data_IF_365879554025
#
_entry.id   IF_365879554025
#
_cell.length_a   1.000
_cell.length_b   1.000
_cell.length_c   1.000
_cell.angle_alpha   90.00
_cell.angle_beta   90.00
_cell.angle_gamma   90.00
#
_symmetry.space_group_name_H-M   'P 1'
#
loop_
_entity.id
_entity.type
_entity.pdbx_description
1 polymer ?
#
# COMPACT_ATOMS: atom_id res chain seq x y z
N UNK A 1 -12.28 -21.37 1.65
CA UNK A 1 -12.71 -20.10 0.79
C UNK A 1 -12.63 -20.44 -0.35
N UNK A 2 -13.58 -19.68 -1.24
CA UNK A 2 -14.28 -20.34 -2.11
C UNK A 2 -12.71 -20.41 -3.29
N UNK A 3 -13.17 -21.79 -4.57
CA UNK A 3 -12.55 -21.62 -5.60
C UNK A 3 -12.82 -20.52 -6.62
N UNK A 4 -13.61 -19.15 -6.32
CA UNK A 4 -13.96 -18.17 -7.12
C UNK A 4 -13.35 -16.46 -6.76
N UNK A 5 -12.60 -16.64 -5.99
CA UNK A 5 -11.86 -15.47 -5.23
C UNK A 5 -10.88 -15.75 -6.68
N UNK A 6 -10.92 -14.05 -7.18
CA UNK A 6 -10.00 -13.41 -7.57
C UNK A 6 -8.32 -13.22 -7.70
N UNK A 7 -8.52 -13.71 -5.76
CA UNK A 7 -7.24 -12.93 -5.09
C UNK A 7 -7.19 -14.68 -4.58
N UNK A 8 -6.13 -14.57 -4.44
CA UNK A 8 -4.76 -15.68 -3.41
C UNK A 8 -4.75 -15.40 -2.30
N UNK A 9 -5.02 -16.15 -1.15
CA UNK A 9 -5.09 -15.55 -0.18
C UNK A 9 -4.35 -16.52 1.23
N UNK A 10 -3.29 -16.33 2.21
CA UNK A 10 -2.92 -17.12 3.41
C UNK A 10 -3.44 -16.01 4.64
N UNK A 11 -4.22 -17.26 5.20
CA UNK A 11 -4.94 -16.97 6.73
C UNK A 11 -4.13 -17.32 7.79
N UNK A 12 -4.14 -16.81 8.97
CA UNK A 12 -3.40 -17.32 10.27
C UNK A 12 -4.16 -18.00 11.15
N UNK A 13 -5.74 -18.10 10.59
CA UNK A 13 -7.29 -18.20 11.04
C UNK A 13 -6.92 -17.59 12.86
N UNK A 14 -8.31 -17.55 13.31
CA UNK A 14 -8.42 -16.94 14.17
C UNK A 14 -8.04 -17.12 15.55
N UNK A 15 -7.49 -16.55 15.99
CA UNK A 15 -6.60 -16.51 17.68
C UNK A 15 -7.59 -17.56 18.33
N UNK A 16 -6.60 -18.67 18.67
CA UNK A 16 -7.85 -19.58 19.89
C UNK A 16 -8.50 -18.49 21.07
N UNK A 17 -9.62 -19.16 21.76
CA UNK A 17 -10.80 -18.34 22.33
C UNK A 17 -10.38 -17.10 22.38
N UNK A 18 -10.14 -16.28 21.39
CA UNK A 18 -10.53 -14.91 21.41
C UNK A 18 -12.15 -14.70 20.62
N UNK A 19 -12.72 -13.46 21.38
CA UNK A 19 -13.90 -13.02 20.67
C UNK A 19 -13.95 -11.16 20.32
N UNK A 20 -12.65 -10.90 20.46
CA UNK A 20 -12.12 -9.33 20.67
C UNK A 20 -11.27 -9.36 19.69
N UNK A 21 -10.73 -10.05 18.67
CA UNK A 21 -8.96 -10.01 17.89
C UNK A 21 -9.41 -8.80 16.86
N UNK A 22 -8.61 -8.21 16.21
CA UNK A 22 -8.42 -7.66 15.13
C UNK A 22 -8.11 -8.31 13.68
N UNK A 23 -8.93 -8.17 12.72
CA UNK A 23 -8.47 -8.77 11.51
C UNK A 23 -7.52 -7.74 10.70
N UNK A 24 -6.72 -8.68 10.38
CA UNK A 24 -5.16 -7.48 9.54
C UNK A 24 -5.78 -8.21 8.00
N UNK A 25 -6.18 -7.16 6.90
CA UNK A 25 -5.81 -7.54 4.91
C UNK A 25 -4.88 -6.85 5.15
N UNK A 26 -3.54 -7.25 4.29
CA UNK A 26 -2.69 -7.04 4.05
C UNK A 26 -1.51 -7.12 2.70
N UNK A 27 -2.02 -6.04 1.77
CA UNK A 27 -1.37 -6.23 0.12
C UNK A 27 -0.53 -5.90 0.30
N UNK A 28 0.01 -6.41 -0.74
CA UNK A 28 1.73 -6.04 -0.48
C UNK A 28 2.26 -4.79 -1.95
N UNK A 29 3.26 -5.02 -2.20
CA UNK A 29 3.78 -3.90 -3.14
C UNK A 29 4.44 -4.43 -4.25
N UNK A 30 5.11 -3.82 -5.42
CA UNK A 30 5.69 -3.91 -6.63
C UNK A 30 6.48 -4.85 -6.18
N UNK A 31 6.98 -5.73 -7.53
CA UNK A 31 8.05 -6.90 -7.33
C UNK A 31 8.00 -8.05 -6.09
N UNK A 32 7.09 -7.82 -5.32
CA UNK A 32 6.90 -8.70 -3.65
C UNK A 32 5.39 -8.91 -3.38
N UNK A 33 5.17 -10.19 -3.01
CA UNK A 33 3.74 -10.85 -3.07
C UNK A 33 3.71 -11.23 -1.60
N UNK A 34 2.58 -11.27 -1.04
CA UNK A 34 2.26 -11.63 -0.14
C UNK A 34 2.72 -12.32 1.11
N UNK A 35 3.92 -13.28 0.46
CA UNK A 35 5.13 -14.22 1.18
C UNK A 35 6.24 -13.28 2.04
N UNK A 36 6.12 -12.23 1.47
CA UNK A 36 7.08 -10.63 2.24
C UNK A 36 6.45 -10.42 4.00
N UNK A 37 4.97 -11.00 4.04
CA UNK A 37 4.63 -10.99 5.53
C UNK A 37 4.54 -11.59 6.56
N UNK A 38 5.17 -13.19 5.95
CA UNK A 38 4.73 -14.72 6.48
C UNK A 38 5.14 -14.21 7.95
N UNK A 39 6.37 -13.14 8.11
CA UNK A 39 6.90 -13.39 10.04
C UNK A 39 5.51 -12.96 10.49
N UNK A 40 4.44 -12.18 9.97
CA UNK A 40 3.58 -12.07 11.04
C UNK A 40 2.78 -13.02 11.41
N UNK A 41 2.93 -14.36 10.38
CA UNK A 41 2.15 -15.41 11.41
C UNK A 41 2.52 -15.88 12.77
N UNK A 42 3.74 -16.54 13.49
CA UNK A 42 4.30 -17.17 14.29
C UNK A 42 4.08 -15.70 15.49
N UNK A 43 3.69 -14.38 15.20
CA UNK A 43 3.11 -13.66 16.44
C UNK A 43 1.51 -13.21 16.35
N UNK A 44 1.11 -13.73 15.31
CA UNK A 44 -0.71 -13.35 15.13
C UNK A 44 -1.08 -13.33 16.26
N UNK A 45 -1.14 -15.25 16.55
CA UNK A 45 -2.20 -15.05 18.59
C UNK A 45 -1.75 -14.18 19.67
N UNK A 46 -0.12 -14.02 19.71
CA UNK A 46 0.28 -13.15 20.40
C UNK A 46 -0.28 -11.78 20.45
N UNK A 47 -0.47 -11.45 19.11
CA UNK A 47 -0.80 -9.98 19.43
C UNK A 47 -2.44 -9.59 19.03
N UNK A 48 -2.89 -10.69 19.61
CA UNK A 48 -4.66 -10.95 19.42
C UNK A 48 -5.26 -10.37 17.95
N UNK A 49 -4.49 -11.15 17.01
CA UNK A 49 -4.88 -10.67 15.33
C UNK A 49 -4.79 -11.93 14.71
N UNK A 50 -5.95 -12.02 13.82
CA UNK A 50 -6.09 -12.97 12.96
C UNK A 50 -5.51 -11.93 11.15
N UNK A 51 -4.27 -12.58 10.68
CA UNK A 51 -3.42 -11.95 9.47
C UNK A 51 -4.19 -12.75 8.18
N UNK A 52 -4.43 -11.83 7.45
CA UNK A 52 -5.05 -12.11 6.26
C UNK A 52 -3.81 -11.86 4.78
N UNK A 53 -3.44 -12.36 4.69
CA UNK A 53 -2.28 -11.68 3.53
C UNK A 53 -2.49 -11.78 1.75
N UNK A 54 -3.33 -10.90 0.86
CA UNK A 54 -3.82 -10.83 0.25
C UNK A 54 -2.82 -10.81 -0.83
N UNK A 55 -3.03 -11.93 -2.08
CA UNK A 55 -2.16 -11.49 -3.63
C UNK A 55 -3.17 -10.68 -4.32
N UNK A 56 -2.72 -9.27 -4.99
CA UNK A 56 -3.10 -8.67 -5.62
C UNK A 56 -3.18 -9.62 -7.62
N UNK A 57 -4.31 -9.34 -8.20
CA UNK A 57 -4.29 -9.63 -9.30
C UNK A 57 -2.75 -9.94 -9.92
N UNK A 58 -2.66 -10.95 -11.18
CA UNK A 58 -1.17 -10.79 -11.77
C UNK A 58 -0.24 -11.56 -11.13
N UNK A 59 -0.39 -11.74 -9.37
CA UNK A 59 0.56 -12.23 -8.90
C UNK A 59 0.37 -13.72 -8.34
N UNK A 60 0.94 -14.64 -7.96
CA UNK A 60 1.04 -16.04 -7.77
C UNK A 60 -0.33 -16.38 -6.74
N UNK A 61 -1.10 -17.57 -7.91
CA UNK A 61 -2.23 -18.05 -7.15
C UNK A 61 -3.46 -17.07 -7.28
N UNK A 62 -3.11 -15.61 -8.01
CA UNK A 62 -4.20 -15.02 -7.97
C UNK A 62 -4.58 -15.10 -9.44
N UNK A 63 -5.86 -14.52 -9.50
CA UNK A 63 -6.17 -14.39 -11.40
C UNK A 63 -5.55 -13.76 -12.12
N UNK A 64 -4.89 -13.87 -13.30
CA UNK A 64 -4.04 -12.81 -13.98
C UNK A 64 -4.98 -11.58 -14.66
N UNK A 65 -4.09 -10.52 -14.94
CA UNK A 65 -4.67 -9.66 -15.97
C UNK A 65 -4.78 -9.80 -17.14
N UNK A 66 -5.92 -9.94 -18.01
CA UNK A 66 -6.67 -10.09 -19.22
C UNK A 66 -4.95 -9.88 -20.30
N UNK A 67 -5.48 -10.53 -21.42
CA UNK A 67 -4.82 -9.71 -22.31
C UNK A 67 -5.72 -8.22 -22.89
N UNK A 68 -6.81 -8.42 -22.94
CA UNK A 68 -7.43 -7.10 -23.37
C UNK A 68 -7.26 -6.11 -22.16
N UNK A 69 -7.19 -6.28 -21.02
CA UNK A 69 -6.71 -5.63 -20.00
C UNK A 69 -5.06 -5.06 -19.87
N UNK A 70 -4.10 -5.78 -20.30
CA UNK A 70 -3.28 -5.86 -20.13
C UNK A 70 -2.60 -4.68 -21.62
N UNK A 71 -3.52 -4.76 -23.10
CA UNK A 71 -3.39 -3.84 -24.07
C UNK A 71 -4.06 -2.89 -23.95
N UNK A 72 -5.19 -2.62 -22.89
CA UNK A 72 -5.89 -1.45 -22.86
C UNK A 72 -4.37 -0.67 -21.80
N UNK A 73 -3.89 -1.21 -20.79
CA UNK A 73 -3.19 -0.38 -20.39
C UNK A 73 -1.59 -0.14 -21.32
N UNK A 74 -1.45 -0.79 -21.79
CA UNK A 74 -0.14 -0.57 -22.81
C UNK A 74 -0.62 0.57 -23.80
N UNK A 75 -1.78 0.69 -24.02
CA UNK A 75 -2.25 1.60 -25.23
C UNK A 75 -2.04 3.39 -24.61
N UNK A 76 -2.39 3.09 -23.20
CA UNK A 76 -2.24 4.51 -22.83
C UNK A 76 -1.11 5.03 -22.65
N UNK A 77 -0.06 4.45 -23.34
CA UNK A 77 1.45 5.21 -23.34
C UNK A 77 1.30 6.09 -24.17
N UNK A 78 0.29 6.27 -25.55
CA UNK A 78 0.25 6.36 -26.50
C UNK A 78 -0.85 7.83 -26.83
N UNK A 79 -1.59 7.95 -25.56
CA UNK A 79 -2.86 8.67 -25.49
C UNK A 79 -3.03 10.14 -24.86
N UNK A 80 -3.22 10.94 -25.58
CA UNK A 80 -3.63 12.49 -24.92
C UNK A 80 -3.70 12.82 -23.23
N UNK A 81 -3.22 13.52 -22.71
CA UNK A 81 -2.65 13.45 -21.12
C UNK A 81 -4.09 13.17 -20.28
N UNK A 82 -5.36 13.55 -20.45
CA UNK A 82 -6.55 13.83 -20.55
C UNK A 82 -7.23 12.45 -20.61
N UNK A 83 -6.98 11.51 -21.70
CA UNK A 83 -7.25 10.37 -22.26
C UNK A 83 -6.83 9.54 -21.03
N UNK A 84 -5.48 9.30 -21.09
CA UNK A 84 -4.32 8.54 -20.50
C UNK A 84 -5.19 8.16 -18.74
N UNK A 85 -5.31 9.88 -17.93
CA UNK A 85 -5.21 10.12 -16.90
C UNK A 85 -6.45 9.00 -16.72
N UNK A 86 -8.33 9.55 -17.04
CA UNK A 86 -9.33 9.22 -17.06
C UNK A 86 -9.38 7.39 -17.39
N UNK A 87 -8.55 6.96 -18.00
CA UNK A 87 -8.43 5.54 -18.39
C UNK A 87 -7.65 4.90 -17.16
N UNK A 88 -6.63 5.40 -16.72
CA UNK A 88 -5.89 4.75 -15.71
C UNK A 88 -6.79 4.87 -14.50
N UNK A 89 -7.46 5.92 -14.08
CA UNK A 89 -8.79 6.30 -12.68
C UNK A 89 -9.50 4.79 -13.33
N UNK A 90 -9.88 4.76 -14.15
CA UNK A 90 -10.97 3.59 -14.62
C UNK A 90 -10.21 2.43 -14.46
N UNK A 91 -9.11 2.57 -14.81
CA UNK A 91 -8.51 0.76 -14.01
C UNK A 91 -8.56 0.80 -12.61
N UNK A 92 -8.44 1.75 -12.29
CA UNK A 92 -7.73 1.67 -10.37
C UNK A 92 -9.20 1.54 -9.86
N UNK A 93 -10.39 2.35 -10.40
CA UNK A 93 -11.74 2.12 -10.00
C UNK A 93 -12.31 0.51 -10.19
N UNK A 94 -12.10 -0.30 -11.35
CA UNK A 94 -12.27 -1.55 -11.46
C UNK A 94 -11.11 -2.69 -10.04
N UNK A 95 -9.61 -1.97 -9.94
CA UNK A 95 -9.40 -3.03 -8.72
C UNK A 95 -9.89 -2.58 -7.62
N UNK A 96 -10.28 -1.41 -7.57
CA UNK A 96 -11.26 -0.99 -6.03
C UNK A 96 -12.29 -1.11 -6.27
N UNK A 97 -12.98 -1.61 -7.00
CA UNK A 97 -14.56 -2.49 -6.86
C UNK A 97 -14.06 -4.02 -6.88
N UNK A 98 -12.79 -4.86 -7.29
CA UNK A 98 -12.76 -6.35 -7.00
C UNK A 98 -12.06 -6.42 -5.52
N UNK A 99 -11.77 -5.06 -4.85
CA UNK A 99 -11.24 -5.34 -3.44
C UNK A 99 -12.30 -5.13 -2.51
N UNK A 100 -13.01 -3.85 -2.84
CA UNK A 100 -14.82 -3.58 -2.61
C UNK A 100 -15.44 -5.17 -1.84
N UNK A 101 -15.62 -5.49 -3.19
CA UNK A 101 -16.29 -7.08 -3.02
C UNK A 101 -15.82 -8.03 -2.86
N UNK A 102 -14.83 -8.69 -2.75
CA UNK A 102 -13.73 -9.28 -1.75
C UNK A 102 -14.24 -9.02 -0.52
N UNK A 103 -13.93 -7.73 -0.16
CA UNK A 103 -14.27 -7.47 1.99
C UNK A 103 -15.58 -8.06 2.14
N UNK A 104 -16.46 -7.59 1.29
CA UNK A 104 -17.56 -7.87 1.50
C UNK A 104 -18.09 -9.41 1.74
N UNK A 105 -17.42 -9.82 0.25
CA UNK A 105 -17.43 -11.33 0.76
C UNK A 105 -17.05 -11.95 1.65
N UNK A 106 -15.59 -11.48 2.00
CA UNK A 106 -14.66 -11.74 3.23
C UNK A 106 -15.59 -11.93 4.67
N UNK A 107 -16.08 -10.45 5.20
CA UNK A 107 -17.00 -10.08 6.26
C UNK A 107 -18.62 -10.91 5.90
N UNK A 108 -18.99 -11.36 4.89
CA UNK A 108 -19.82 -12.52 4.95
C UNK A 108 -19.69 -14.03 5.56
N UNK A 109 -18.61 -14.42 4.97
CA UNK A 109 -18.34 -15.59 5.15
C UNK A 109 -17.65 -15.91 6.36
N UNK A 110 -16.52 -15.09 6.54
CA UNK A 110 -15.73 -15.28 7.85
C UNK A 110 -16.17 -14.47 8.48
N UNK A 111 -15.98 -14.48 10.43
CA UNK A 111 -16.22 -13.96 11.45
C UNK A 111 -14.90 -12.90 10.84
N UNK A 112 -16.11 -11.57 11.51
CA UNK A 112 -15.33 -10.54 11.82
C UNK A 112 -15.61 -9.81 12.77
N UNK A 113 -15.37 -9.65 14.30
CA UNK A 113 -15.65 -9.23 15.45
C UNK A 113 -15.72 -7.76 15.10
N UNK A 114 -17.01 -7.12 15.38
CA UNK A 114 -17.20 -5.68 15.61
C UNK A 114 -15.84 -4.94 16.58
N UNK A 115 -15.71 -5.55 17.51
CA UNK A 115 -15.09 -5.07 18.78
C UNK A 115 -13.63 -5.17 18.55
N UNK A 116 -12.73 -6.42 17.65
CA UNK A 116 -11.74 -6.40 17.34
C UNK A 116 -11.58 -5.46 15.80
N UNK A 117 -12.57 -5.65 14.90
CA UNK A 117 -12.82 -5.27 13.80
C UNK A 117 -11.87 -5.39 12.64
N UNK A 118 -11.91 -4.50 11.79
CA UNK A 118 -11.08 -4.94 10.16
C UNK A 118 -9.93 -3.77 9.93
N UNK A 119 -8.97 -4.21 9.77
CA UNK A 119 -7.91 -3.32 9.05
C UNK A 119 -7.34 -3.36 8.06
N UNK A 120 -7.05 -2.51 7.06
CA UNK A 120 -7.21 -3.00 5.57
C UNK A 120 -5.93 -2.16 5.14
N UNK A 121 -4.62 -2.80 5.44
CA UNK A 121 -3.14 -2.27 4.91
C UNK A 121 -2.84 -2.39 3.38
N UNK A 122 -2.27 -1.22 2.84
CA UNK A 122 -1.66 -1.94 1.68
C UNK A 122 0.07 -1.21 2.32
N UNK A 123 1.28 -2.16 1.70
CA UNK A 123 2.71 -1.83 1.92
C UNK A 123 3.04 -1.18 0.14
N UNK A 124 4.24 0.25 0.59
CA UNK A 124 4.79 0.69 -0.48
C UNK A 124 3.96 0.96 -1.35
N UNK A 125 4.16 -0.13 -3.22
CA UNK A 125 3.14 0.22 -3.83
C UNK A 125 1.56 -0.23 -3.82
N UNK A 126 1.43 -1.26 -3.06
CA UNK A 126 -0.08 -1.55 -2.68
C UNK A 126 -0.80 -0.36 -1.86
N UNK A 127 -0.42 1.11 -1.55
CA UNK A 127 -0.82 1.82 -0.77
C UNK A 127 -1.54 2.44 -1.89
N UNK A 128 -1.50 2.28 -3.09
CA UNK A 128 -2.23 2.65 -4.60
C UNK A 128 -4.00 1.90 -4.23
N UNK A 129 -4.08 0.95 -3.90
CA UNK A 129 -5.18 0.32 -4.16
C UNK A 129 -5.96 0.61 -2.81
N UNK A 130 -5.06 0.94 -1.68
CA UNK A 130 -6.11 1.54 -0.59
C UNK A 130 -6.45 3.10 -0.65
N UNK A 131 -5.87 3.59 -1.18
CA UNK A 131 -6.00 4.82 -1.70
C UNK A 131 -7.39 4.94 -3.17
N UNK A 132 -7.17 4.39 -3.47
CA UNK A 132 -8.23 3.77 -4.77
C UNK A 132 -9.24 3.36 -4.09
N UNK A 133 -9.56 2.45 -3.35
CA UNK A 133 -10.72 2.43 -2.37
C UNK A 133 -11.41 3.57 -1.76
N UNK A 134 -10.54 4.08 -1.56
CA UNK A 134 -11.12 5.28 -0.61
C UNK A 134 -11.62 6.14 -1.38
N UNK A 135 -10.70 6.61 -2.54
CA UNK A 135 -11.15 7.48 -3.11
C UNK A 135 -12.75 7.20 -4.43
N UNK A 136 -12.53 5.83 -4.73
CA UNK A 136 -13.56 5.74 -5.68
C UNK A 136 -15.54 4.95 -4.75
N UNK A 137 -14.74 4.49 -4.06
CA UNK A 137 -15.99 3.71 -2.82
C UNK A 137 -17.14 4.25 -3.35
N UNK A 138 -17.23 5.78 -2.94
CA UNK A 138 -18.33 6.47 -3.21
C UNK A 138 -19.12 6.22 -5.05
N UNK A 139 -18.82 6.07 -5.58
CA UNK A 139 -18.99 5.35 -7.24
C UNK A 139 -19.76 3.87 -7.33
N UNK A 140 -19.65 3.18 -6.53
CA UNK A 140 -19.84 1.68 -6.49
C UNK A 140 -20.32 1.39 -4.90
N UNK A 141 -20.18 1.72 -4.01
CA UNK A 141 -20.89 1.66 -2.61
C UNK A 141 -22.18 2.31 -2.50
N UNK A 142 -22.68 2.61 -1.35
CA UNK A 142 -24.26 2.19 -0.85
C UNK A 142 -24.99 0.84 -1.54
N UNK A 143 -24.43 0.00 -1.09
CA UNK A 143 -25.06 -1.05 -1.34
C UNK A 143 -26.05 -1.54 0.47
N UNK A 144 -26.75 -2.13 0.64
CA UNK A 144 -27.39 -3.00 1.90
C UNK A 144 -26.16 -3.83 2.87
N UNK A 145 -25.22 -4.35 1.27
CA UNK A 145 -23.74 -4.82 2.02
C UNK A 145 -22.94 -3.68 3.30
N UNK A 146 -23.02 -2.25 2.35
CA UNK A 146 -22.22 -1.91 3.14
C UNK A 146 -22.06 -1.73 5.01
N UNK A 147 -23.41 -1.58 5.02
CA UNK A 147 -23.63 -1.58 6.75
C UNK A 147 -22.65 -2.52 7.52
N UNK A 148 -22.69 -3.73 7.21
CA UNK A 148 -21.65 -4.69 7.75
C UNK A 148 -19.99 -4.45 7.58
N UNK A 149 -20.47 -4.44 6.26
CA UNK A 149 -18.09 -3.73 5.91
C UNK A 149 -18.02 -2.57 6.88
N UNK A 150 -18.61 -1.56 6.64
CA UNK A 150 -18.48 -0.18 7.43
C UNK A 150 -18.59 -0.32 9.09
N UNK A 151 -19.84 -1.30 9.41
CA UNK A 151 -19.64 -1.73 10.97
C UNK A 151 -18.59 -2.06 11.50
N UNK A 152 -17.82 -3.16 10.71
CA UNK A 152 -16.76 -3.97 11.49
C UNK A 152 -14.84 -2.97 10.48
N UNK A 153 -14.89 -2.64 9.46
CA UNK A 153 -13.35 -1.91 8.59
C UNK A 153 -13.51 -0.48 9.93
N UNK A 154 -12.16 -0.84 10.62
CA UNK A 154 -11.97 0.19 11.55
C UNK A 154 -11.20 1.38 11.41
N UNK A 155 -10.35 0.97 9.74
CA UNK A 155 -9.30 2.02 9.38
C UNK A 155 -8.84 0.48 8.01
N UNK A 156 -8.33 2.12 7.06
CA UNK A 156 -7.40 1.52 6.37
C UNK A 156 -5.84 1.90 6.37
N UNK A 157 -4.86 1.57 6.21
CA UNK A 157 -3.83 1.74 6.19
C UNK A 157 -2.81 2.21 5.04
N UNK A 158 -2.08 3.13 5.09
CA UNK A 158 -1.15 2.96 3.97
C UNK A 158 0.39 3.07 4.65
N UNK A 159 1.21 1.77 4.29
CA UNK A 159 2.12 1.63 5.18
C UNK A 159 3.15 1.60 4.33
N UNK A 160 4.23 2.75 4.62
CA UNK A 160 5.82 3.00 4.07
C UNK A 160 5.55 3.25 2.77
N UNK A 161 4.49 4.02 2.19
CA UNK A 161 4.01 4.62 0.59
C UNK A 161 5.46 5.32 0.40
N UNK A 162 6.13 5.20 -0.70
CA UNK A 162 6.73 6.43 -1.66
C UNK A 162 6.02 7.67 -1.83
N UNK A 163 7.27 8.70 -2.00
CA UNK A 163 6.31 9.50 -2.42
C UNK A 163 5.29 9.84 -3.62
N UNK A 164 6.17 9.00 -4.92
CA UNK A 164 5.53 9.04 -6.15
C UNK A 164 4.44 8.25 -5.89
N UNK A 165 4.31 7.14 -5.05
CA UNK A 165 3.12 6.42 -5.18
C UNK A 165 1.59 7.34 -4.58
N UNK A 166 1.67 8.32 -3.61
CA UNK A 166 1.39 9.61 -3.19
C UNK A 166 1.09 10.54 -4.14
N UNK A 167 1.64 10.85 -5.60
CA UNK A 167 1.91 12.15 -6.63
C UNK A 167 2.39 13.20 -6.24
N UNK A 168 3.40 13.47 -4.94
CA UNK A 168 3.95 14.21 -4.83
C UNK A 168 5.10 14.59 -5.67
N UNK A 169 5.22 15.54 -5.77
CA UNK A 169 6.58 16.00 -7.05
C UNK A 169 7.79 15.08 -6.18
N UNK A 170 8.67 15.16 -7.25
CA UNK A 170 10.08 14.67 -6.66
C UNK A 170 10.69 16.31 -6.66
N UNK A 171 11.55 15.97 -5.37
CA UNK A 171 12.87 16.87 -4.95
C UNK A 171 13.25 17.19 -6.81
N UNK A 172 14.33 18.55 -6.57
CA UNK A 172 15.18 18.65 -7.81
C UNK A 172 16.27 18.14 -7.75
N UNK A 173 16.98 17.75 -6.92
CA UNK A 173 17.85 16.79 -6.94
C UNK A 173 17.45 15.68 -5.79
N UNK A 174 17.67 14.28 -6.86
CA UNK A 174 17.42 13.11 -6.38
C UNK A 174 18.06 12.06 -6.82
N UNK A 175 17.93 10.68 -6.27
CA UNK A 175 18.58 9.38 -6.07
C UNK A 175 17.42 8.46 -6.17
N UNK A 176 17.96 7.83 -7.51
CA UNK A 176 17.01 5.92 -6.94
C UNK A 176 17.80 5.59 -8.23
N UNK A 177 18.23 4.62 -8.08
CA UNK A 177 19.08 3.93 -8.99
C UNK A 177 18.53 3.22 -10.21
N UNK A 178 17.32 2.96 -10.23
CA UNK A 178 16.25 2.52 -11.15
C UNK A 178 16.04 3.41 -12.46
N UNK A 179 16.60 4.63 -11.73
CA UNK A 179 16.34 5.54 -13.18
C UNK A 179 17.32 6.50 -13.09
N UNK A 180 18.90 5.92 -12.42
CA UNK A 180 20.38 6.68 -12.09
C UNK A 180 20.55 6.05 -14.17
N UNK A 181 20.68 6.99 -14.98
CA UNK A 181 21.64 6.97 -16.35
C UNK A 181 22.74 6.51 -16.47
N UNK A 182 23.56 6.90 -15.67
CA UNK A 182 24.82 6.86 -15.55
C UNK A 182 25.14 4.82 -15.44
N UNK A 183 23.92 4.06 -14.93
CA UNK A 183 24.25 2.83 -14.73
C UNK A 183 23.71 1.71 -16.22
N UNK A 184 24.62 0.67 -16.26
CA UNK A 184 23.93 0.30 -17.07
C UNK A 184 22.68 -0.30 -17.57
N UNK A 185 21.78 -0.71 -18.12
CA UNK A 185 20.78 -0.77 -18.47
C UNK A 185 19.91 -2.18 -17.58
N UNK A 186 20.92 -2.85 -16.93
CA UNK A 186 20.51 -3.86 -15.97
C UNK A 186 20.92 -3.51 -14.32
N UNK A 187 21.67 -2.85 -14.50
CA UNK A 187 22.31 -2.79 -13.14
C UNK A 187 21.40 -1.97 -12.16
N UNK A 188 20.64 -0.94 -12.47
CA UNK A 188 19.63 0.11 -11.78
C UNK A 188 18.77 -1.05 -10.60
N UNK A 189 17.81 -1.63 -11.38
CA UNK A 189 17.67 -2.60 -11.38
C UNK A 189 18.02 -3.68 -9.93
N UNK A 190 19.07 -4.27 -10.37
CA UNK A 190 20.02 -5.29 -9.38
C UNK A 190 20.16 -4.13 -8.27
N UNK A 191 20.83 -3.04 -7.88
CA UNK A 191 21.00 -2.05 -6.81
C UNK A 191 19.94 -1.59 -6.07
N UNK A 192 18.73 -1.65 -7.26
CA UNK A 192 17.40 -0.65 -6.50
C UNK A 192 16.87 -1.82 -5.31
N UNK A 193 17.55 -3.18 -5.09
CA UNK A 193 17.22 -4.01 -4.36
C UNK A 193 17.43 -4.07 -3.15
N UNK A 194 18.99 -3.91 -3.39
CA UNK A 194 19.94 -3.21 -1.90
C UNK A 194 19.44 -2.25 -1.38
N UNK A 195 19.43 -1.28 -2.35
CA UNK A 195 19.35 0.06 -2.17
C UNK A 195 17.81 0.05 -1.24
N UNK A 196 16.81 -0.22 -1.64
CA UNK A 196 15.22 -0.14 -0.74
C UNK A 196 15.20 -0.66 0.08
N UNK A 197 15.64 -1.65 0.33
CA UNK A 197 15.78 -2.31 2.01
C UNK A 197 17.22 -1.80 3.01
N UNK A 198 17.81 -0.99 2.55
CA UNK A 198 18.64 -0.11 3.04
C UNK A 198 18.18 0.36 4.65
N UNK A 199 19.01 0.48 5.62
CA UNK A 199 18.87 1.10 6.54
C UNK A 199 19.48 2.67 6.41
N UNK A 200 18.59 4.09 6.40
CA UNK A 200 19.65 5.03 6.38
C UNK A 200 19.29 6.16 7.71
N UNK A 201 20.83 7.36 7.22
CA UNK A 201 20.12 7.91 8.51
C UNK A 201 20.20 9.43 7.99
N UNK A 202 18.94 9.62 8.28
CA UNK A 202 18.58 11.22 7.38
C UNK A 202 19.32 12.45 8.94
N UNK A 203 19.13 13.50 7.99
CA UNK A 203 19.10 14.36 8.93
C UNK A 203 17.67 15.19 9.49
N UNK A 204 17.66 16.11 9.38
CA UNK A 204 16.23 16.44 10.25
C UNK A 204 15.49 17.60 9.68
N UNK A 205 16.15 17.60 8.36
CA UNK A 205 15.26 18.20 6.93
C UNK A 205 14.63 17.61 5.72
N UNK A 206 13.76 18.03 4.79
CA UNK A 206 14.04 17.57 3.74
C UNK A 206 15.35 17.69 2.88
N UNK A 207 15.94 18.72 3.24
CA UNK A 207 17.28 18.34 2.43
C UNK A 207 18.72 17.94 2.92
N UNK A 208 18.36 17.42 4.51
CA UNK A 208 19.08 16.41 5.04
C UNK A 208 19.13 14.93 4.90
N UNK A 209 17.98 14.37 4.17
CA UNK A 209 17.34 13.36 3.50
C UNK A 209 18.56 12.46 2.83
N UNK A 210 19.16 11.52 3.18
CA UNK A 210 20.07 10.67 3.36
C UNK A 210 19.88 9.75 1.94
N UNK A 211 20.12 9.82 0.47
CA UNK A 211 19.65 8.46 -0.24
C UNK A 211 20.46 8.03 -1.09
N UNK A 212 21.88 8.03 -0.61
CA UNK A 212 22.42 6.69 -1.73
C UNK A 212 23.52 5.63 -0.51
N UNK A 213 23.83 6.29 0.64
CA UNK A 213 24.42 6.21 1.53
C UNK A 213 23.80 5.14 2.35
N UNK A 214 23.54 3.65 2.56
CA UNK A 214 23.01 2.90 3.68
C UNK A 214 23.69 2.78 4.76
N UNK A 215 23.15 2.35 6.03
CA UNK A 215 24.07 2.62 7.04
C UNK A 215 24.92 0.74 6.79
N UNK A 216 26.07 0.71 7.33
CA UNK A 216 26.49 -0.63 7.46
C UNK A 216 25.98 -1.78 8.88
N UNK A 217 25.15 -0.96 9.59
CA UNK A 217 24.99 -2.09 10.86
C UNK A 217 23.59 -1.01 10.94
N UNK A 218 21.96 -1.65 11.19
CA UNK A 218 22.40 -2.91 10.28
C UNK A 218 22.31 -3.30 9.02
N UNK A 219 22.56 -4.00 8.14
CA UNK A 219 22.32 -4.39 6.76
C UNK A 219 21.49 -4.24 6.36
N UNK A 220 21.31 -4.04 4.97
CA UNK A 220 19.96 -3.68 4.28
C UNK A 220 19.09 -5.66 4.30
N UNK A 221 17.68 -5.57 4.58
CA UNK A 221 17.14 -6.58 4.65
C UNK A 221 17.44 -7.05 4.04
N UNK A 222 17.57 -6.64 2.37
CA UNK A 222 18.08 -8.07 1.27
C UNK A 222 19.04 -8.69 1.66
N UNK A 223 20.12 -8.56 2.21
CA UNK A 223 21.47 -9.05 2.27
C UNK A 223 21.20 -9.86 3.47
N UNK A 224 20.52 -10.19 4.39
CA UNK A 224 20.21 -11.30 5.60
C UNK A 224 19.10 -11.98 5.50
N UNK A 225 18.35 -11.68 4.55
CA UNK A 225 17.20 -12.73 4.06
C UNK A 225 17.87 -13.90 3.45
N UNK A 226 17.32 -15.27 3.54
CA UNK A 226 17.62 -16.46 2.76
C UNK A 226 17.30 -16.36 1.52
N UNK A 227 17.98 -16.87 0.66
CA UNK A 227 17.74 -17.37 -0.77
C UNK A 227 15.95 -17.64 -0.98
N UNK A 228 16.18 -19.01 0.03
CA UNK A 228 14.77 -19.65 0.14
C UNK A 228 13.70 -18.50 0.35
N UNK A 229 13.91 -17.86 1.45
CA UNK A 229 13.29 -16.60 2.04
C UNK A 229 12.26 -15.80 0.96
N UNK A 230 13.64 -15.34 -0.26
CA UNK A 230 13.65 -14.26 -1.39
C UNK A 230 12.50 -15.06 -2.41
N UNK A 231 13.01 -16.52 -3.03
CA UNK A 231 11.87 -16.73 -3.94
C UNK A 231 10.83 -17.14 -3.51
N UNK A 232 10.47 -17.20 -2.01
CA UNK A 232 9.06 -17.14 -1.30
C UNK A 232 8.28 -16.12 -1.58
N UNK A 233 8.89 -15.03 -1.67
CA UNK A 233 8.28 -13.59 -1.67
C UNK A 233 8.58 -12.42 -2.89
N UNK A 234 9.04 -13.40 -3.76
CA UNK A 234 9.50 -12.21 -5.23
C UNK A 234 8.58 -12.70 -6.05
N UNK A 235 7.77 -11.89 -6.79
CA UNK A 235 7.31 -12.01 -8.36
C UNK A 235 7.50 -10.51 -9.18
N UNK A 236 9.08 -10.62 -10.28
CA UNK A 236 9.20 -9.50 -10.98
C UNK A 236 8.41 -9.62 -12.52
N UNK A 237 7.38 -10.71 -12.79
CA UNK A 237 6.83 -10.35 -13.82
C UNK A 237 5.99 -9.57 -13.81
N UNK A 238 5.32 -8.88 -12.70
CA UNK A 238 4.03 -7.85 -13.59
C UNK A 238 5.53 -6.29 -13.47
N UNK A 239 6.38 -6.59 -13.09
CA UNK A 239 7.36 -5.38 -13.00
C UNK A 239 7.79 -5.19 -13.99
N UNK A 240 8.51 -6.22 -14.51
CA UNK A 240 9.01 -5.99 -16.49
C UNK A 240 8.57 -5.15 -17.09
N UNK A 241 9.25 -4.58 -18.21
CA UNK A 241 8.43 -3.69 -19.32
C UNK A 241 7.36 -4.18 -20.09
N UNK A 242 6.15 -3.65 -20.05
CA UNK A 242 4.97 -4.44 -20.25
C UNK A 242 3.91 -5.18 -19.55
N UNK A 243 4.86 -5.23 -18.25
CA UNK A 243 4.87 -5.88 -16.92
C UNK A 243 3.02 -4.50 -16.35
N UNK A 244 2.02 -5.24 -16.00
CA UNK A 244 0.63 -4.44 -15.31
C UNK A 244 1.06 -3.28 -14.20
N UNK A 245 2.21 -3.62 -13.08
CA UNK A 245 2.93 -2.78 -12.04
C UNK A 245 3.49 -1.70 -12.87
N UNK A 246 4.05 -2.04 -13.65
CA UNK A 246 5.17 -1.46 -14.76
C UNK A 246 4.36 -0.06 -15.46
N UNK A 247 3.59 -0.58 -15.97
CA UNK A 247 2.51 0.21 -16.68
C UNK A 247 1.87 1.20 -15.74
N UNK A 248 1.32 0.57 -14.83
CA UNK A 248 0.38 1.51 -13.83
C UNK A 248 1.51 2.41 -12.97
N UNK A 249 2.66 2.28 -12.62
CA UNK A 249 3.30 3.10 -12.48
C UNK A 249 4.00 3.79 -13.11
N UNK A 250 4.42 3.64 -14.04
CA UNK A 250 5.08 4.67 -15.05
C UNK A 250 3.90 5.65 -15.46
N UNK A 251 2.92 5.10 -16.21
CA UNK A 251 1.66 5.78 -16.48
C UNK A 251 1.10 6.58 -15.57
N UNK A 252 0.71 5.84 -14.17
CA UNK A 252 0.71 6.68 -13.26
C UNK A 252 1.13 7.96 -12.95
N UNK A 253 2.37 7.85 -12.60
CA UNK A 253 3.21 9.30 -12.05
C UNK A 253 3.39 9.83 -13.56
N UNK A 254 3.42 9.21 -14.64
CA UNK A 254 3.26 10.84 -15.51
C UNK A 254 1.82 11.24 -15.79
N UNK A 255 1.01 10.97 -16.06
CA UNK A 255 -0.44 11.32 -16.08
C UNK A 255 -1.13 11.80 -14.57
N UNK A 256 -0.28 12.11 -13.62
CA UNK A 256 -1.02 12.61 -12.14
C UNK A 256 -1.99 11.57 -11.29
N UNK A 257 -2.44 10.54 -11.84
CA UNK A 257 -3.07 9.38 -11.46
C UNK A 257 -2.90 9.30 -9.60
N UNK A 258 -1.71 9.22 -9.23
CA UNK A 258 -1.28 9.46 -7.70
C UNK A 258 -2.20 10.30 -7.08
N UNK A 259 -1.80 11.64 -7.60
CA UNK A 259 -2.19 12.65 -6.89
C UNK A 259 -4.07 12.58 -7.09
N UNK A 260 -4.45 12.78 -8.02
CA UNK A 260 -6.20 12.25 -7.54
C UNK A 260 -6.72 11.56 -6.71
N UNK A 261 -5.88 9.90 -6.96
CA UNK A 261 -6.26 9.05 -5.75
C UNK A 261 -6.39 9.23 -4.46
N UNK A 262 -5.14 10.32 -4.05
CA UNK A 262 -4.53 10.84 -2.52
C UNK A 262 -5.16 11.79 -2.74
N UNK A 263 -5.54 12.93 -2.94
CA UNK A 263 -6.57 14.18 -2.98
C UNK A 263 -7.91 13.36 -2.47
N UNK A 264 -8.54 12.87 -3.77
CA UNK A 264 -9.91 12.24 -3.28
C UNK A 264 -10.57 11.12 -2.11
N UNK A 265 -8.81 10.57 -1.86
CA UNK A 265 -8.95 9.72 -0.45
C UNK A 265 -8.68 10.51 0.59
N UNK A 266 -7.48 11.65 0.82
CA UNK A 266 -7.64 12.65 1.94
C UNK A 266 -8.19 13.41 2.08
N UNK A 267 -8.94 13.92 1.41
CA UNK A 267 -10.27 15.19 1.67
C UNK A 267 -11.70 14.34 1.33
N UNK A 268 -12.30 14.96 2.43
CA UNK A 268 -13.87 14.56 2.06
C UNK A 268 -14.93 15.36 2.32
N UNK A 269 -16.00 15.57 1.89
CA UNK A 269 -17.37 16.62 2.03
C UNK A 269 -17.83 15.56 3.45
N UNK A 270 -17.67 16.28 4.80
CA UNK A 270 -18.38 16.02 5.64
C UNK A 270 -19.66 16.43 5.48
N UNK A 271 -20.44 15.96 5.52
CA UNK A 271 -22.13 16.00 5.65
C UNK A 271 -22.14 15.68 6.73
N UNK A 272 -23.25 16.28 7.46
CA UNK A 272 -23.81 15.55 9.15
C UNK A 272 -25.36 14.56 8.42
N UNK A 273 -24.42 13.18 8.77
CA UNK A 273 -24.89 11.92 8.03
C UNK A 273 -25.33 10.95 9.61
N UNK A 274 -26.58 10.59 9.87
CA UNK A 274 -27.26 9.25 10.68
C UNK A 274 -26.27 8.51 10.90
N UNK A 275 -25.80 8.05 9.81
CA UNK A 275 -24.80 6.55 8.96
C UNK A 275 -23.42 6.60 8.75
N UNK A 276 -22.78 6.16 9.51
CA UNK A 276 -21.39 5.59 9.21
C UNK A 276 -21.26 5.84 7.56
N UNK A 277 -20.45 6.40 6.87
CA UNK A 277 -20.15 6.12 5.25
C UNK A 277 -18.62 5.86 5.49
N UNK A 278 -18.17 5.86 3.87
CA UNK A 278 -16.47 5.80 3.47
C UNK A 278 -15.93 7.04 3.72
N UNK A 279 -16.64 7.83 3.77
CA UNK A 279 -16.12 9.36 4.51
C UNK A 279 -15.54 9.14 5.78
N UNK A 280 -16.48 8.34 6.23
CA UNK A 280 -15.75 8.02 8.27
C UNK A 280 -14.84 6.68 8.43
N UNK A 281 -14.35 6.41 7.26
CA UNK A 281 -13.31 5.30 7.09
C UNK A 281 -11.91 6.41 7.41
N UNK A 282 -11.11 5.93 9.13
CA UNK A 282 -9.99 6.41 9.48
C UNK A 282 -8.96 6.18 8.51
N UNK A 283 -7.93 6.75 7.97
CA UNK A 283 -6.93 6.46 7.09
C UNK A 283 -4.99 6.53 8.54
N UNK A 284 -4.50 5.38 8.90
CA UNK A 284 -3.50 5.47 9.29
C UNK A 284 -2.34 6.22 8.21
N UNK A 285 -1.58 6.70 8.42
CA UNK A 285 -0.52 6.76 7.71
C UNK A 285 0.80 5.74 8.40
N UNK A 286 1.14 4.85 8.12
CA UNK A 286 2.35 4.55 8.84
C UNK A 286 3.78 4.63 8.23
N UNK A 287 4.80 5.29 8.40
CA UNK A 287 6.26 5.29 8.23
C UNK A 287 7.15 4.90 8.82
N UNK A 288 8.15 4.56 7.90
CA UNK A 288 10.28 3.96 8.93
C UNK A 288 10.53 5.01 8.21
N UNK A 289 11.68 5.82 9.51
CA UNK A 289 12.26 6.51 9.47
C UNK A 289 13.46 6.71 8.76
N UNK A 290 14.32 5.28 9.05
CA UNK A 290 15.49 4.77 8.37
C UNK A 290 15.51 4.10 6.63
N UNK A 291 13.71 4.20 6.19
CA UNK A 291 13.69 3.81 4.95
C UNK A 291 14.49 4.23 3.74
N UNK A 292 14.52 4.11 2.66
CA UNK A 292 15.00 4.99 1.48
C UNK A 292 14.44 6.37 1.61
N UNK A 293 15.15 7.39 1.05
CA UNK A 293 14.68 9.59 1.72
C UNK A 293 13.52 9.43 0.96
N UNK A 294 12.80 8.30 -0.23
CA UNK A 294 11.44 8.56 -0.63
C UNK A 294 10.45 8.12 0.28
N UNK A 295 10.37 7.62 1.16
CA UNK A 295 9.71 7.42 2.59
C UNK A 295 9.42 8.50 3.22
N UNK A 296 10.59 9.00 3.94
CA UNK A 296 10.34 10.20 4.72
C UNK A 296 9.73 11.37 4.24
N UNK A 297 10.45 11.71 2.48
CA UNK A 297 10.33 12.42 1.84
C UNK A 297 8.37 12.60 1.76
N UNK A 298 7.96 11.31 1.13
CA UNK A 298 6.37 11.36 1.29
C UNK A 298 6.04 11.52 2.71
N UNK A 299 6.36 11.24 4.13
CA UNK A 299 5.94 11.57 4.72
C UNK A 299 6.08 13.49 5.62
N UNK A 300 6.73 13.89 5.52
CA UNK A 300 7.19 15.06 5.33
C UNK A 300 5.97 16.13 4.34
N UNK A 301 6.21 15.92 3.31
CA UNK A 301 4.36 16.26 2.15
C UNK A 301 3.87 16.00 2.29
N UNK A 302 3.08 14.46 3.35
CA UNK A 302 1.77 14.65 3.60
C UNK A 302 1.66 15.30 4.97
N UNK A 303 2.42 15.07 6.30
CA UNK A 303 2.48 16.31 6.95
C UNK A 303 2.21 17.76 6.96
N UNK A 304 2.83 18.52 5.54
CA UNK A 304 3.00 19.92 5.23
C UNK A 304 1.36 19.97 4.64
N UNK A 305 0.86 18.76 3.38
CA UNK A 305 -0.44 19.02 3.17
C UNK A 305 -1.35 19.07 4.07
N UNK A 306 -1.48 17.93 4.81
CA UNK A 306 -2.38 18.49 6.43
C UNK A 306 -2.59 19.54 7.09
N UNK A 307 -1.50 20.17 7.38
CA UNK A 307 -1.23 21.09 8.18
C UNK A 307 -1.93 22.62 7.00
N UNK A 308 -1.53 22.33 6.11
CA UNK A 308 -2.41 23.34 5.12
C UNK A 308 -3.74 23.19 4.93
N UNK A 309 -4.02 22.27 4.91
CA UNK A 309 -5.27 21.82 4.48
C UNK A 309 -6.20 22.18 5.93
N UNK A 310 -5.92 21.33 7.14
CA UNK A 310 -6.16 22.83 8.51
C UNK A 310 -5.87 24.31 8.43
N UNK A 311 -4.95 24.93 8.30
CA UNK A 311 -5.24 26.18 7.65
C UNK A 311 -6.36 26.77 7.17
N UNK A 312 -6.54 25.75 5.66
CA UNK A 312 -7.59 26.63 4.74
C UNK A 312 -8.87 25.86 5.01
N UNK A 313 -8.80 25.47 6.47
CA UNK A 313 -10.38 24.86 6.67
C UNK A 313 -10.99 23.89 5.92
N UNK A 314 -9.81 22.72 5.24
CA UNK A 314 -10.65 22.05 3.86
C UNK A 314 -10.83 20.52 5.25
N UNK A 315 -11.77 19.90 4.74
CA UNK A 315 -11.88 19.21 5.71
C UNK A 315 -11.60 17.52 5.27
N UNK A 316 -10.98 16.76 5.82
CA UNK A 316 -10.08 15.95 5.52
C UNK A 316 -10.71 14.60 6.67
N UNK A 317 -10.92 13.36 5.89
CA UNK A 317 -11.05 11.89 7.05
C UNK A 317 -10.23 12.30 8.12
N UNK A 318 -10.32 10.68 9.09
CA UNK A 318 -9.89 11.00 10.20
C UNK A 318 -8.31 10.50 9.74
N UNK A 319 -7.40 11.25 10.28
CA UNK A 319 -5.95 10.68 9.99
C UNK A 319 -5.10 10.84 11.04
N UNK A 320 -4.66 9.52 10.95
CA UNK A 320 -3.49 9.22 12.34
C UNK A 320 -1.74 9.22 11.59
N UNK A 321 -0.94 9.99 11.87
CA UNK A 321 0.53 9.40 11.32
C UNK A 321 1.52 8.88 12.60
N UNK A 322 1.65 7.76 12.18
CA UNK A 322 2.82 6.91 12.80
C UNK A 322 3.90 6.72 12.25
N UNK A 323 5.22 6.91 13.05
CA UNK A 323 6.21 6.69 12.66
C UNK A 323 7.48 5.75 13.49
N UNK A 324 7.25 4.58 12.99
CA UNK A 324 8.70 3.74 13.35
C UNK A 324 9.80 3.93 12.94
N UNK A 325 10.13 4.08 14.89
CA UNK A 325 11.89 4.73 14.87
C UNK A 325 12.84 3.34 14.77
N UNK A 326 13.42 3.62 13.34
CA UNK A 326 15.08 2.57 13.43
C UNK A 326 14.60 1.39 12.89
N UNK A 327 13.54 1.67 11.72
CA UNK A 327 12.40 1.00 10.92
C UNK A 327 12.70 1.23 9.29
N UNK A 328 13.52 0.43 8.06
CA UNK A 328 13.36 0.77 7.00
C UNK A 328 12.33 0.15 6.59
N UNK A 329 11.74 -0.23 5.16
CA UNK A 329 11.35 -0.03 4.23
C UNK A 329 10.35 -2.09 4.53
N UNK A 330 11.51 -2.47 5.16
CA UNK A 330 11.16 -4.08 5.17
C UNK A 330 11.10 -4.11 6.58
N UNK A 331 10.60 -3.00 7.80
CA UNK A 331 10.36 -3.39 9.15
C UNK A 331 9.04 -4.38 9.79
N UNK A 332 8.47 -5.07 8.79
CA UNK A 332 7.44 -6.05 8.61
C UNK A 332 8.13 -7.51 8.25
N UNK A 333 9.37 -7.25 7.94
CA UNK A 333 10.65 -8.30 7.78
C UNK A 333 11.63 -8.61 8.92
N UNK A 334 12.00 -7.32 9.61
CA UNK A 334 13.18 -7.27 10.16
C UNK A 334 12.63 -7.03 12.06
N UNK A 335 11.24 -6.42 11.91
CA UNK A 335 10.94 -5.87 13.39
C UNK A 335 9.72 -5.96 13.34
N UNK A 336 8.99 -7.79 12.97
CA UNK A 336 7.55 -8.03 12.50
C UNK A 336 6.79 -7.40 13.94
N UNK A 337 6.95 -7.27 14.93
CA UNK A 337 6.12 -7.25 16.03
C UNK A 337 5.92 -5.62 16.24
N UNK A 338 6.92 -4.67 15.75
CA UNK A 338 6.88 -3.22 15.88
C UNK A 338 5.76 -3.03 14.86
N UNK A 339 5.81 -3.83 13.75
CA UNK A 339 5.42 -3.29 12.34
C UNK A 339 3.61 -3.81 12.43
N UNK A 340 3.70 -5.08 13.08
CA UNK A 340 2.67 -5.23 13.17
C UNK A 340 1.54 -4.62 14.12
N UNK A 341 2.06 -3.98 15.20
CA UNK A 341 1.55 -3.32 16.43
C UNK A 341 0.78 -1.68 15.65
N UNK A 342 2.30 -1.22 14.58
CA UNK A 342 1.77 -0.08 14.36
C UNK A 342 0.86 -0.18 13.11
N UNK A 343 0.36 -1.20 12.68
CA UNK A 343 -0.62 -1.65 11.84
C UNK A 343 -1.87 -1.59 11.92
N UNK A 344 -2.06 -2.59 12.78
CA UNK A 344 -3.15 -2.40 13.92
C UNK A 344 -3.97 -1.95 15.10
N UNK A 345 -3.10 -1.46 15.13
CA UNK A 345 -3.10 0.03 16.44
C UNK A 345 -4.50 1.18 16.10
#
# INVERSE_FOLDING_TARGET
MAADSIFALRDSGIPENSHDYTTLIMIHGIAWHSGVFARFFPIASAANARIVLLNRRDYPGSARISDKERSALEAITSMPAEAAHEALRNHMRTRAQELYRFLIEFVKKEPVTPTGGLVLAGWSFGCNYITALLAESMTFANTPDDVRLLACLKRAVIYDPPYHALGYSSPSDWYNPMFDTSLAPAEGPKRFLTWVSGYYRHGDSILALEQRNALLHPRATLLTISQDDMSSAIDIEPTLPGGSDSLILRQGIRHGLFTALRTAAVYVNKTPRHVRGWSDVGLNYVWCDHSVWEMPYSAINFQAELEEAKKMGKATREINIIRLRGANHFCHWDQPALALRAIIA
#
